data_IF_709611612559
#
_entry.id   IF_709611612559
#
_cell.length_a   1.000
_cell.length_b   1.000
_cell.length_c   1.000
_cell.angle_alpha   90.00
_cell.angle_beta   90.00
_cell.angle_gamma   90.00
#
_symmetry.space_group_name_H-M   'P 1'
#
loop_
_entity.id
_entity.type
_entity.pdbx_description
1 polymer ?
#
# COMPACT_ATOMS: atom_id res chain seq x y z
N UNK A 1 -15.53 20.96 23.50
CA UNK A 1 -14.42 20.05 23.29
C UNK A 1 -14.66 18.94 23.67
N UNK A 2 -15.35 17.86 23.14
CA UNK A 2 -15.53 16.86 24.03
C UNK A 2 -14.16 15.79 23.94
N UNK A 3 -14.05 15.39 25.00
CA UNK A 3 -12.75 14.45 25.38
C UNK A 3 -13.33 12.95 25.31
N UNK A 4 -12.22 12.58 24.49
CA UNK A 4 -12.15 10.76 24.31
C UNK A 4 -12.71 10.40 25.74
N UNK A 5 -13.27 9.03 25.78
CA UNK A 5 -13.48 8.04 26.57
C UNK A 5 -12.42 8.01 27.47
N UNK A 6 -11.72 7.39 28.88
CA UNK A 6 -10.73 6.91 29.29
C UNK A 6 -10.79 5.50 28.76
N UNK A 7 -9.24 5.30 28.44
CA UNK A 7 -8.60 3.46 27.49
C UNK A 7 -9.22 2.95 29.43
N UNK A 8 -10.22 1.43 28.75
CA UNK A 8 -9.95 0.65 29.73
C UNK A 8 -8.72 0.16 30.05
N UNK A 9 -8.97 -0.11 31.40
CA UNK A 9 -8.25 -0.37 32.32
C UNK A 9 -7.38 -2.03 32.22
N UNK A 10 -8.09 -2.70 31.37
CA UNK A 10 -7.51 -3.68 30.56
C UNK A 10 -6.10 -4.07 30.51
N UNK A 11 -5.81 -2.95 30.44
CA UNK A 11 -3.57 -3.18 29.73
C UNK A 11 -3.21 -3.02 30.69
N UNK A 12 -2.25 -3.71 31.12
CA UNK A 12 -1.90 -3.85 32.47
C UNK A 12 -0.25 -3.46 32.64
N UNK A 13 -0.24 -3.03 31.12
CA UNK A 13 1.77 -3.20 31.17
C UNK A 13 1.78 -1.77 29.98
N UNK A 14 3.03 -0.69 30.42
CA UNK A 14 3.19 -0.16 29.29
C UNK A 14 3.89 -0.60 28.32
N UNK A 15 4.71 -1.59 28.46
CA UNK A 15 5.49 -2.85 27.25
C UNK A 15 4.75 -2.43 25.92
N UNK A 16 5.77 -2.20 24.79
CA UNK A 16 5.42 -1.88 23.42
C UNK A 16 5.52 -3.29 23.23
N UNK A 17 6.59 -4.14 23.64
CA UNK A 17 6.81 -5.43 22.86
C UNK A 17 6.32 -6.05 24.49
N UNK A 18 5.14 -7.12 23.97
CA UNK A 18 5.04 -8.23 25.34
C UNK A 18 5.63 -9.48 24.59
N UNK A 19 6.22 -10.30 25.33
CA UNK A 19 7.04 -11.47 25.56
C UNK A 19 5.94 -12.27 25.15
N UNK A 20 4.91 -12.69 25.84
CA UNK A 20 3.37 -13.17 25.32
C UNK A 20 3.04 -13.31 23.96
N UNK A 21 3.09 -12.30 23.05
CA UNK A 21 3.06 -11.97 21.75
C UNK A 21 3.82 -12.18 20.59
N UNK A 22 4.83 -13.29 21.19
CA UNK A 22 6.45 -13.20 20.36
C UNK A 22 6.04 -14.41 19.10
N UNK A 23 5.26 -15.03 19.17
CA UNK A 23 4.43 -16.04 18.41
C UNK A 23 3.93 -15.01 17.17
N UNK A 24 3.52 -14.06 17.58
CA UNK A 24 2.05 -13.61 16.73
C UNK A 24 3.29 -12.63 15.97
N UNK A 25 4.36 -11.57 16.61
CA UNK A 25 5.52 -10.78 16.28
C UNK A 25 6.25 -12.16 15.16
N UNK A 26 6.59 -12.66 15.28
CA UNK A 26 7.24 -13.59 13.90
C UNK A 26 6.39 -14.04 13.09
N UNK A 27 5.34 -14.52 13.25
CA UNK A 27 4.34 -14.57 12.26
C UNK A 27 4.08 -13.22 11.32
N UNK A 28 3.65 -12.06 11.58
CA UNK A 28 3.74 -11.01 11.40
C UNK A 28 4.99 -10.64 10.55
N UNK A 29 6.11 -10.72 11.06
CA UNK A 29 7.66 -10.35 10.30
C UNK A 29 7.98 -11.56 9.13
N UNK A 30 7.44 -12.58 9.38
CA UNK A 30 7.72 -13.63 7.93
C UNK A 30 6.29 -12.70 7.28
N UNK A 31 5.30 -12.82 7.41
CA UNK A 31 4.41 -12.14 6.23
C UNK A 31 4.84 -11.15 5.78
N UNK A 32 5.16 -9.79 6.51
CA UNK A 32 6.22 -8.71 5.64
C UNK A 32 7.20 -8.93 4.15
N UNK A 33 7.99 -10.41 5.55
CA UNK A 33 9.25 -10.28 4.32
C UNK A 33 8.71 -11.06 3.13
N UNK A 34 7.54 -11.89 3.20
CA UNK A 34 6.94 -12.47 2.11
C UNK A 34 6.33 -11.34 1.21
N UNK A 35 6.18 -10.80 1.53
CA UNK A 35 5.32 -9.56 0.99
C UNK A 35 6.24 -8.63 0.16
N UNK A 36 7.85 -8.86 0.31
CA UNK A 36 8.85 -8.47 -0.72
C UNK A 36 8.89 -9.33 -1.89
N UNK A 37 8.69 -10.65 -1.72
CA UNK A 37 8.91 -11.62 -2.94
C UNK A 37 8.17 -11.03 -4.33
N UNK A 38 7.07 -10.10 -4.55
CA UNK A 38 6.45 -9.92 -5.30
C UNK A 38 7.68 -8.58 -6.13
N UNK A 39 7.93 -7.93 -5.22
CA UNK A 39 8.73 -6.77 -5.24
C UNK A 39 9.87 -7.15 -5.83
N UNK A 40 10.97 -8.48 -5.33
CA UNK A 40 12.15 -8.65 -5.93
C UNK A 40 11.69 -9.32 -7.38
N UNK A 41 10.48 -9.75 -7.78
CA UNK A 41 10.27 -10.15 -8.86
C UNK A 41 10.43 -9.05 -10.18
N UNK A 42 9.53 -8.24 -9.10
CA UNK A 42 9.86 -7.00 -10.25
C UNK A 42 11.25 -6.65 -10.74
N UNK A 43 11.92 -6.36 -9.70
CA UNK A 43 13.55 -6.13 -10.04
C UNK A 43 13.96 -7.14 -10.70
N UNK A 44 13.65 -8.52 -10.85
CA UNK A 44 14.43 -9.13 -11.65
C UNK A 44 13.71 -9.14 -13.42
N UNK A 45 12.71 -8.86 -13.10
CA UNK A 45 12.01 -8.36 -14.65
C UNK A 45 12.57 -7.40 -14.79
N UNK A 46 13.06 -6.40 -14.25
CA UNK A 46 13.46 -4.73 -15.15
C UNK A 46 15.09 -5.42 -15.37
N UNK A 47 15.88 -6.06 -14.34
CA UNK A 47 16.87 -6.77 -15.21
C UNK A 47 17.18 -7.48 -16.12
N UNK A 48 16.46 -8.30 -16.52
CA UNK A 48 16.41 -9.23 -17.34
C UNK A 48 15.77 -8.34 -18.63
N UNK A 49 15.01 -7.27 -18.76
CA UNK A 49 14.62 -6.69 -19.92
C UNK A 49 14.00 -5.57 -19.46
N UNK A 50 15.08 -4.26 -20.07
CA UNK A 50 15.69 -3.38 -20.04
C UNK A 50 14.32 -2.42 -20.34
N UNK A 51 13.48 -2.51 -21.72
CA UNK A 51 11.92 -1.75 -22.41
C UNK A 51 11.36 -1.65 -21.35
N UNK A 52 10.91 -2.83 -20.20
CA UNK A 52 9.81 -2.57 -19.53
C UNK A 52 10.21 -1.26 -18.21
N UNK A 53 11.41 -0.62 -18.26
CA UNK A 53 11.55 0.29 -17.60
C UNK A 53 11.22 1.07 -18.38
N UNK A 54 10.92 1.80 -19.70
CA UNK A 54 10.29 2.84 -20.59
C UNK A 54 9.04 2.93 -20.36
N UNK A 55 8.47 1.41 -20.50
CA UNK A 55 6.74 1.41 -20.76
C UNK A 55 5.94 1.64 -19.43
N UNK A 56 6.80 1.15 -17.90
CA UNK A 56 6.07 1.35 -16.96
C UNK A 56 6.46 1.70 -15.72
N UNK A 57 7.72 2.75 -16.01
CA UNK A 57 8.53 3.77 -15.44
C UNK A 57 7.38 4.36 -14.48
N UNK A 58 6.42 4.95 -14.48
CA UNK A 58 5.26 6.02 -14.27
C UNK A 58 4.19 5.00 -13.82
N UNK A 59 4.49 4.07 -13.48
CA UNK A 59 3.04 3.37 -12.78
C UNK A 59 4.00 2.11 -11.69
N UNK A 60 4.17 1.09 -12.72
CA UNK A 60 4.31 0.40 -11.79
C UNK A 60 5.73 -0.23 -10.97
N UNK A 61 6.49 0.33 -11.87
CA UNK A 61 7.82 0.12 -11.00
C UNK A 61 7.90 1.98 -10.34
N UNK A 62 7.25 2.77 -10.65
CA UNK A 62 6.52 3.99 -9.62
C UNK A 62 6.20 3.44 -8.22
N UNK A 63 5.30 2.65 -8.36
CA UNK A 63 4.48 2.56 -7.12
C UNK A 63 5.24 0.97 -6.45
N UNK A 64 6.17 0.28 -6.77
CA UNK A 64 6.97 -1.04 -6.47
C UNK A 64 8.29 -0.24 -5.58
N UNK A 65 8.87 1.03 -6.27
CA UNK A 65 9.78 1.19 -5.62
C UNK A 65 9.32 2.01 -4.29
N UNK A 66 8.29 3.37 -4.42
CA UNK A 66 7.74 3.88 -3.48
C UNK A 66 7.48 3.21 -2.05
N UNK A 67 6.85 1.93 -2.34
CA UNK A 67 6.41 1.00 -1.51
C UNK A 67 7.38 -0.07 -0.92
N UNK A 68 8.29 -0.40 -1.62
CA UNK A 68 9.57 -1.12 -1.20
C UNK A 68 10.33 0.39 -0.05
N UNK A 69 11.20 1.29 -0.27
CA UNK A 69 11.27 2.16 0.06
C UNK A 69 10.71 2.69 1.48
N UNK A 70 9.64 2.94 1.48
CA UNK A 70 8.82 3.23 2.56
C UNK A 70 8.74 2.43 3.48
N UNK A 71 8.00 1.21 3.05
CA UNK A 71 7.62 0.18 4.04
C UNK A 71 8.48 -0.26 4.70
N UNK A 72 10.17 -0.73 4.35
CA UNK A 72 11.24 -1.04 4.47
C UNK A 72 11.78 -0.88 5.96
N UNK A 73 11.52 0.48 6.09
CA UNK A 73 11.99 0.42 7.78
C UNK A 73 11.15 -0.14 9.39
N UNK A 74 10.02 -0.05 8.84
CA UNK A 74 8.63 -0.91 9.32
C UNK A 74 9.16 -1.99 9.12
N UNK A 75 9.20 -2.56 8.27
CA UNK A 75 9.61 -4.40 8.20
C UNK A 75 10.77 -4.64 9.02
N UNK A 76 11.99 -4.11 8.98
CA UNK A 76 13.21 -4.60 9.49
C UNK A 76 12.78 -4.14 11.26
N UNK A 77 12.33 -2.97 11.71
CA UNK A 77 11.93 -2.62 12.95
C UNK A 77 11.11 -3.79 13.20
N UNK A 78 9.94 -4.40 12.93
CA UNK A 78 9.27 -5.37 13.63
C UNK A 78 9.64 -6.92 13.33
N UNK A 79 10.57 -6.89 12.17
CA UNK A 79 11.91 -7.90 12.36
C UNK A 79 12.77 -8.06 13.16
N UNK A 80 13.07 -6.75 13.59
CA UNK A 80 14.06 -6.92 14.64
C UNK A 80 13.95 -7.17 16.19
N UNK A 81 12.16 -6.35 16.45
CA UNK A 81 11.77 -6.94 17.45
C UNK A 81 11.24 -8.27 17.68
N UNK A 82 10.45 -9.02 16.93
CA UNK A 82 10.28 -10.67 16.58
C UNK A 82 11.17 -11.39 17.23
N UNK A 83 12.65 -10.88 16.70
CA UNK A 83 13.70 -11.81 16.71
C UNK A 83 14.58 -11.67 18.25
N UNK A 84 15.18 -10.46 18.28
CA UNK A 84 15.97 -10.34 19.57
C UNK A 84 15.19 -9.62 20.66
N UNK A 85 13.76 -9.25 20.52
CA UNK A 85 13.07 -8.69 21.90
C UNK A 85 12.46 -9.85 22.11
N UNK A 86 12.72 -10.43 23.45
CA UNK A 86 12.27 -12.12 23.56
C UNK A 86 11.21 -11.74 25.47
N UNK A 87 11.66 -10.66 26.00
CA UNK A 87 11.29 -9.53 27.92
C UNK A 87 10.55 -8.51 27.24
N UNK A 88 9.52 -8.15 28.42
CA UNK A 88 9.19 -6.99 28.17
C UNK A 88 10.22 -5.61 28.05
N UNK A 89 9.70 -4.97 27.39
CA UNK A 89 10.56 -3.53 27.16
C UNK A 89 9.33 -2.29 27.06
N UNK A 90 10.01 -1.53 28.09
CA UNK A 90 8.75 -0.82 28.90
C UNK A 90 9.08 0.75 27.46
N UNK A 91 8.10 0.86 27.09
CA UNK A 91 8.02 1.78 25.98
C UNK A 91 8.23 3.07 26.56
N UNK A 92 9.57 4.24 25.96
CA UNK A 92 9.85 5.33 26.30
C UNK A 92 8.52 6.16 25.39
N UNK A 93 8.32 7.11 25.50
CA UNK A 93 7.00 8.07 24.59
C UNK A 93 7.94 8.57 23.43
N UNK A 94 9.51 8.68 23.40
CA UNK A 94 10.11 8.91 22.75
C UNK A 94 10.13 7.38 21.34
N UNK A 95 10.66 6.29 21.78
CA UNK A 95 10.15 4.79 21.12
C UNK A 95 8.86 4.68 20.72
N UNK A 96 8.02 5.06 21.54
CA UNK A 96 6.49 4.57 20.56
C UNK A 96 6.20 5.98 19.84
N UNK A 97 6.88 7.19 19.77
CA UNK A 97 6.14 8.20 18.88
C UNK A 97 6.99 8.37 17.88
N UNK A 98 8.32 8.05 18.02
CA UNK A 98 9.37 8.65 16.57
C UNK A 98 9.65 7.09 15.77
N UNK A 99 10.17 6.04 16.70
CA UNK A 99 10.26 4.24 16.28
C UNK A 99 8.63 3.95 15.56
N UNK A 100 8.11 3.67 16.43
CA UNK A 100 6.39 2.94 15.78
C UNK A 100 5.95 3.73 14.95
N UNK A 101 5.15 5.02 15.31
CA UNK A 101 4.68 5.94 14.70
C UNK A 101 4.90 6.58 13.62
N UNK A 102 6.74 6.73 13.37
CA UNK A 102 7.18 7.35 12.52
C UNK A 102 7.11 6.19 11.06
N UNK A 103 7.66 4.75 11.55
CA UNK A 103 7.55 3.89 10.64
C UNK A 103 6.38 3.39 10.09
N UNK A 104 5.26 3.38 11.34
CA UNK A 104 4.05 3.05 10.74
C UNK A 104 3.34 4.51 9.70
N UNK A 105 3.90 5.48 9.70
CA UNK A 105 3.51 6.79 8.51
C UNK A 105 4.15 6.18 7.87
N UNK A 106 5.83 5.88 7.80
CA UNK A 106 5.99 5.77 6.14
C UNK A 106 5.18 4.54 5.44
N UNK A 107 4.93 3.65 6.36
CA UNK A 107 4.17 3.02 5.87
C UNK A 107 2.64 2.78 5.30
N UNK A 108 1.92 3.92 5.76
CA UNK A 108 0.74 4.70 5.28
C UNK A 108 0.71 5.20 4.09
N UNK A 109 2.08 6.06 4.08
CA UNK A 109 2.54 7.16 2.96
C UNK A 109 2.91 6.18 1.68
N UNK A 110 3.20 4.81 2.03
CA UNK A 110 3.93 4.50 0.72
C UNK A 110 2.46 3.68 -0.03
N UNK A 111 1.37 3.96 0.29
CA UNK A 111 0.48 3.81 -0.94
C UNK A 111 -0.26 4.91 -1.08
N UNK A 112 0.10 5.67 -0.93
CA UNK A 112 -0.17 7.13 -1.61
C UNK A 112 0.52 7.33 -2.96
N UNK A 113 1.35 6.48 -3.17
CA UNK A 113 1.74 6.33 -4.63
C UNK A 113 0.95 5.78 -5.84
N UNK A 114 -0.30 5.08 -5.12
CA UNK A 114 -1.40 4.30 -6.17
C UNK A 114 -1.79 5.36 -6.42
N UNK A 115 -2.71 6.68 -5.55
CA UNK A 115 -3.48 7.49 -5.26
C UNK A 115 -3.04 8.46 -6.53
N UNK A 116 -1.41 8.76 -6.45
CA UNK A 116 -0.65 9.75 -7.45
C UNK A 116 -0.69 9.43 -8.83
N UNK A 117 -0.31 7.93 -8.95
CA UNK A 117 -0.68 7.37 -10.40
C UNK A 117 -2.57 7.32 -11.15
N UNK A 118 -2.86 7.49 -9.82
CA UNK A 118 -4.63 7.34 -10.54
C UNK A 118 -4.98 8.29 -11.42
N UNK A 119 -4.11 9.65 -10.15
CA UNK A 119 -4.50 11.07 -10.79
C UNK A 119 -3.94 10.96 -12.45
N UNK A 120 -2.35 10.88 -12.16
CA UNK A 120 -1.36 11.15 -13.60
C UNK A 120 -2.58 10.16 -14.45
N UNK A 121 -2.81 9.08 -14.08
CA UNK A 121 -3.79 8.03 -15.24
C UNK A 121 -4.98 8.66 -15.87
N UNK A 122 -5.96 9.49 -14.61
CA UNK A 122 -7.17 10.07 -15.08
C UNK A 122 -6.81 11.34 -16.46
N UNK A 123 -5.54 12.23 -15.73
CA UNK A 123 -5.15 12.92 -16.65
C UNK A 123 -4.67 12.80 -18.05
N UNK A 124 -4.09 11.54 -18.52
CA UNK A 124 -3.82 11.22 -19.28
C UNK A 124 -4.28 10.20 -20.39
N UNK A 125 -5.58 9.83 -19.93
CA UNK A 125 -6.67 9.07 -20.48
C UNK A 125 -7.76 9.78 -20.74
N UNK A 126 -8.29 10.15 -19.53
CA UNK A 126 -9.80 10.86 -19.98
C UNK A 126 -9.28 12.75 -20.19
N UNK A 127 -8.21 13.09 -20.01
CA UNK A 127 -8.25 14.50 -20.39
C UNK A 127 -6.77 14.91 -21.33
N UNK A 128 -6.14 13.33 -21.66
CA UNK A 128 -5.26 13.69 -22.95
C UNK A 128 -3.79 14.06 -22.57
N UNK A 129 -3.49 14.61 -21.42
CA UNK A 129 -2.19 15.50 -20.86
C UNK A 129 -1.10 14.70 -20.37
N UNK A 130 0.18 14.79 -21.17
CA UNK A 130 0.97 13.84 -20.90
C UNK A 130 1.57 14.22 -19.46
N UNK A 131 1.55 13.28 -18.59
CA UNK A 131 1.76 13.19 -17.32
C UNK A 131 3.12 12.13 -17.20
N UNK A 132 4.13 13.22 -16.73
CA UNK A 132 5.59 12.23 -16.67
C UNK A 132 5.82 11.83 -15.52
N UNK A 133 6.57 11.34 -14.74
CA UNK A 133 7.19 11.05 -13.23
C UNK A 133 7.63 12.24 -12.37
N UNK A 134 7.87 13.33 -13.18
CA UNK A 134 8.22 14.49 -12.26
C UNK A 134 6.23 14.45 -11.54
N UNK A 135 5.30 14.61 -12.28
CA UNK A 135 4.18 14.45 -11.86
C UNK A 135 3.40 13.70 -11.04
N UNK A 136 3.73 12.42 -11.11
CA UNK A 136 3.70 11.63 -9.53
C UNK A 136 4.65 12.13 -8.83
N UNK A 137 5.43 12.18 -8.50
CA UNK A 137 6.10 13.09 -7.40
C UNK A 137 5.20 14.17 -7.09
N UNK A 138 5.24 14.90 -7.42
CA UNK A 138 4.48 15.65 -7.12
C UNK A 138 3.49 15.89 -6.78
N UNK A 139 2.27 14.69 -7.37
CA UNK A 139 1.08 14.51 -6.48
C UNK A 139 1.45 13.82 -5.35
N UNK A 140 2.13 12.67 -5.37
CA UNK A 140 2.92 11.54 -4.38
C UNK A 140 2.63 12.79 -3.06
N UNK A 141 3.93 13.45 -2.97
CA UNK A 141 4.11 14.74 -1.99
C UNK A 141 2.95 15.70 -1.96
N UNK A 142 1.83 15.99 -2.42
CA UNK A 142 0.67 16.92 -2.59
C UNK A 142 -0.33 15.61 -1.47
N UNK A 143 -0.59 14.24 -1.89
CA UNK A 143 -0.98 13.66 -1.25
C UNK A 143 -0.61 13.13 0.34
N UNK A 144 0.70 13.60 0.31
CA UNK A 144 1.64 13.02 1.77
C UNK A 144 1.20 13.89 2.88
N UNK A 145 1.12 15.72 2.00
CA UNK A 145 1.12 16.41 3.39
C UNK A 145 0.19 16.90 4.72
N UNK A 146 -1.53 16.18 4.46
CA UNK A 146 -1.98 16.43 5.61
C UNK A 146 -1.66 14.73 6.53
N UNK A 147 -1.06 13.76 6.31
CA UNK A 147 -0.60 13.04 7.33
C UNK A 147 0.99 13.28 7.60
N UNK A 148 1.38 14.21 6.91
CA UNK A 148 3.13 14.97 7.83
C UNK A 148 2.62 15.88 8.43
N UNK A 149 1.64 16.57 8.25
CA UNK A 149 1.31 17.52 9.00
C UNK A 149 0.43 17.24 10.16
N UNK A 150 -0.30 16.38 10.28
CA UNK A 150 -0.89 15.65 11.55
C UNK A 150 0.13 14.76 12.89
N UNK A 151 1.28 14.26 12.03
CA UNK A 151 2.16 13.58 12.56
C UNK A 151 3.42 14.84 13.57
N UNK A 152 3.47 15.75 12.58
CA UNK A 152 4.18 16.89 12.90
C UNK A 152 3.33 17.58 14.32
N UNK A 153 1.77 17.53 14.11
CA UNK A 153 1.18 17.97 15.51
C UNK A 153 1.07 17.08 16.61
N UNK A 154 1.30 16.07 15.90
CA UNK A 154 1.36 14.76 17.51
C UNK A 154 2.90 14.97 17.92
N UNK A 155 3.70 16.05 17.80
CA UNK A 155 5.12 15.75 18.23
C UNK A 155 4.90 17.48 19.12
N UNK A 156 4.10 18.46 18.52
CA UNK A 156 4.31 19.33 19.27
C UNK A 156 3.18 19.81 20.27
N UNK A 157 1.83 19.13 20.34
CA UNK A 157 1.01 19.62 21.02
C UNK A 157 0.34 18.49 22.01
N UNK A 158 0.06 17.41 21.10
CA UNK A 158 0.11 15.81 21.76
C UNK A 158 0.16 16.08 23.41
N UNK A 159 -0.44 15.24 24.27
CA UNK A 159 0.61 14.53 25.68
C UNK A 159 0.34 13.38 25.95
N UNK A 160 0.88 12.51 26.49
CA UNK A 160 0.79 11.15 26.20
C UNK A 160 -0.13 10.57 27.53
N UNK A 161 -1.30 10.55 26.93
CA UNK A 161 -2.06 9.99 28.01
C UNK A 161 -1.46 8.64 28.71
N UNK A 162 -1.66 8.43 30.72
CA UNK A 162 -0.89 7.63 31.16
C UNK A 162 -1.64 6.40 31.35
N UNK A 163 -0.84 5.72 30.66
CA UNK A 163 -1.48 4.16 30.94
C UNK A 163 -2.32 3.59 29.64
N UNK A 164 -2.16 4.31 28.48
CA UNK A 164 -2.45 4.00 27.24
C UNK A 164 -1.25 3.00 26.75
N UNK A 165 -1.88 2.39 25.64
CA UNK A 165 -0.78 1.50 24.77
C UNK A 165 -0.24 2.59 23.43
N UNK A 166 0.80 2.12 23.34
CA UNK A 166 1.72 2.89 22.18
C UNK A 166 0.71 2.64 21.05
N UNK A 167 0.11 3.98 20.84
CA UNK A 167 -0.56 3.94 19.28
C UNK A 167 -0.85 5.31 19.10
N UNK A 168 -1.40 5.50 18.06
CA UNK A 168 -1.97 6.89 18.13
C UNK A 168 -3.33 7.46 19.11
N UNK A 169 -3.71 6.44 19.51
CA UNK A 169 -5.00 6.96 20.86
C UNK A 169 -3.68 7.72 21.92
N UNK A 170 -2.71 7.42 22.00
CA UNK A 170 -1.67 7.57 22.91
C UNK A 170 -1.62 8.94 23.49
N UNK A 171 -1.60 9.90 21.70
CA UNK A 171 -1.28 10.99 21.71
C UNK A 171 -2.18 12.09 21.16
N UNK A 172 -3.64 11.51 20.65
CA UNK A 172 -4.67 12.59 20.62
C UNK A 172 -5.37 12.85 21.97
N UNK A 173 -5.41 13.74 22.59
CA UNK A 173 -6.42 14.20 23.45
C UNK A 173 -7.65 15.15 22.78
N UNK A 174 -7.61 15.11 21.47
CA UNK A 174 -8.90 15.78 20.92
C UNK A 174 -9.48 14.63 20.01
N UNK A 175 -10.55 14.56 19.40
CA UNK A 175 -11.42 14.01 18.52
C UNK A 175 -11.09 14.07 17.50
N UNK A 176 -10.57 15.62 17.42
CA UNK A 176 -10.44 16.10 15.41
C UNK A 176 -9.67 15.66 14.73
N UNK A 177 -7.90 15.99 15.92
CA UNK A 177 -6.70 15.20 15.29
C UNK A 177 -6.97 13.02 14.64
N UNK A 178 -7.73 13.21 15.61
CA UNK A 178 -7.78 11.48 15.10
C UNK A 178 -8.22 11.07 14.56
N UNK A 179 -9.93 12.05 14.20
CA UNK A 179 -10.62 11.77 12.70
C UNK A 179 -10.24 12.18 11.61
N UNK A 180 -8.85 12.99 11.66
CA UNK A 180 -8.43 13.38 10.14
C UNK A 180 -7.17 12.01 10.36
N UNK A 181 -6.97 12.17 11.55
CA UNK A 181 -5.81 10.78 11.20
C UNK A 181 -6.43 9.19 10.36
N UNK A 182 -7.58 9.19 11.18
CA UNK A 182 -8.55 8.31 10.41
C UNK A 182 -9.14 7.84 9.44
N UNK A 183 -9.68 9.58 9.38
CA UNK A 183 -10.12 9.60 7.64
C UNK A 183 -9.59 9.59 6.26
N UNK A 184 -7.78 9.98 7.00
CA UNK A 184 -6.96 10.06 6.11
C UNK A 184 -6.54 8.23 5.58
N UNK A 185 -5.92 7.70 6.73
CA UNK A 185 -6.17 6.49 6.23
C UNK A 185 -7.00 5.74 5.33
N UNK A 186 -8.30 6.07 5.48
CA UNK A 186 -9.68 5.54 4.54
C UNK A 186 -9.50 6.33 3.56
N UNK A 187 -9.24 7.11 3.46
CA UNK A 187 -9.98 8.14 2.82
C UNK A 187 -9.05 7.89 1.55
N UNK A 188 -7.85 8.55 1.11
CA UNK A 188 -6.76 8.39 0.31
C UNK A 188 -6.61 7.09 -0.49
N UNK A 189 -6.75 5.50 0.08
CA UNK A 189 -7.15 4.55 -1.13
C UNK A 189 -8.49 4.14 -1.79
N UNK A 190 -9.31 5.21 -0.69
CA UNK A 190 -10.77 5.23 -1.28
C UNK A 190 -10.41 6.35 -3.06
N UNK A 191 -10.25 7.35 -2.70
CA UNK A 191 -9.98 7.86 -3.87
C UNK A 191 -9.00 7.31 -4.83
N UNK A 192 -8.12 6.54 -4.61
CA UNK A 192 -7.09 5.88 -5.38
C UNK A 192 -8.29 4.97 -6.26
N UNK A 193 -8.55 4.34 -5.67
CA UNK A 193 -10.16 3.51 -6.05
C UNK A 193 -11.40 3.70 -6.88
N UNK A 194 -11.82 5.19 -6.40
CA UNK A 194 -12.40 5.76 -7.30
C UNK A 194 -12.16 5.93 -8.49
N UNK A 195 -10.84 7.06 -8.78
CA UNK A 195 -10.04 7.12 -10.06
C UNK A 195 -9.62 6.38 -10.69
N UNK A 196 -9.14 4.63 -10.41
CA UNK A 196 -9.05 3.99 -11.56
C UNK A 196 -10.04 3.26 -11.81
N UNK A 197 -11.16 3.56 -11.05
CA UNK A 197 -12.57 2.79 -11.51
C UNK A 197 -13.29 3.80 -12.71
N UNK A 198 -13.01 5.39 -12.89
CA UNK A 198 -13.18 5.95 -13.39
C UNK A 198 -12.41 6.01 -14.82
N UNK A 199 -11.24 5.41 -14.58
CA UNK A 199 -10.47 5.30 -15.50
C UNK A 199 -10.64 3.66 -16.44
N UNK A 200 -11.29 3.07 -15.59
CA UNK A 200 -11.45 1.70 -16.27
C UNK A 200 -12.43 1.52 -17.36
N UNK A 201 -13.62 2.54 -16.62
CA UNK A 201 -14.86 2.74 -16.65
C UNK A 201 -14.99 3.56 -18.19
N UNK A 202 -13.95 4.33 -17.98
CA UNK A 202 -13.98 5.13 -19.29
C UNK A 202 -13.32 4.55 -20.33
N UNK A 203 -12.13 3.59 -20.30
CA UNK A 203 -11.35 2.63 -21.30
C UNK A 203 -12.29 1.75 -21.44
N UNK A 204 -13.26 0.93 -20.81
CA UNK A 204 -14.61 0.31 -21.42
C UNK A 204 -15.42 0.88 -22.14
N UNK A 205 -16.21 2.22 -21.27
CA UNK A 205 -16.83 3.06 -22.43
C UNK A 205 -16.51 3.12 -24.05
N UNK A 206 -15.18 3.56 -24.09
CA UNK A 206 -14.35 3.63 -25.26
C UNK A 206 -13.96 2.96 -25.79
N UNK A 207 -13.72 1.39 -25.36
CA UNK A 207 -14.19 -0.02 -25.96
C UNK A 207 -15.13 -0.18 -26.74
N UNK A 208 -16.02 -0.18 -26.00
CA UNK A 208 -17.99 -0.09 -26.25
C UNK A 208 -18.43 0.41 -27.62
N UNK A 209 -17.77 2.13 -27.43
CA UNK A 209 -18.36 2.99 -28.38
C UNK A 209 -17.59 2.77 -28.97
N UNK A 210 -16.37 2.77 -29.47
CA UNK A 210 -15.70 2.45 -30.74
C UNK A 210 -15.30 1.00 -31.48
N UNK A 211 -16.50 0.09 -30.46
CA UNK A 211 -16.89 -1.31 -30.84
C UNK A 211 -17.37 -1.27 -32.81
N UNK A 212 -18.15 -0.12 -33.13
CA UNK A 212 -18.56 0.48 -34.43
C UNK A 212 -17.43 0.49 -35.28
N UNK A 213 -15.91 1.54 -34.75
CA UNK A 213 -15.36 1.70 -35.62
C UNK A 213 -13.27 0.98 -35.47
N UNK A 214 -12.92 0.41 -34.68
CA UNK A 214 -11.66 0.43 -34.46
C UNK A 214 -11.70 -1.00 -33.60
N UNK A 215 -11.69 -2.37 -34.35
CA UNK A 215 -11.15 -3.42 -34.31
C UNK A 215 -9.73 -3.22 -33.81
N UNK A 216 -9.40 -3.98 -32.96
CA UNK A 216 -7.73 -4.23 -32.36
C UNK A 216 -6.71 -2.83 -32.54
N UNK A 217 -6.63 -2.36 -31.84
CA UNK A 217 -5.79 -1.78 -31.38
C UNK A 217 -5.16 -2.59 -29.87
N UNK A 218 -3.91 -3.26 -30.14
CA UNK A 218 -3.32 -3.85 -28.93
C UNK A 218 -2.72 -3.02 -27.99
N UNK A 219 -2.76 -1.71 -28.11
CA UNK A 219 -1.96 -0.36 -27.08
C UNK A 219 -3.46 -0.55 -25.95
N UNK A 220 -4.82 -0.37 -26.76
CA UNK A 220 -5.85 -0.15 -25.69
C UNK A 220 -6.21 -1.53 -24.76
N UNK A 221 -5.80 -2.58 -25.50
CA UNK A 221 -6.49 -4.07 -24.66
C UNK A 221 -5.23 -3.70 -23.61
N UNK A 222 -3.76 -3.59 -23.81
CA UNK A 222 -2.75 -3.12 -23.05
C UNK A 222 -3.19 -2.25 -21.76
N UNK A 223 -3.69 -1.31 -21.88
CA UNK A 223 -4.09 0.38 -21.15
C UNK A 223 -5.25 -1.21 -20.31
N UNK A 224 -6.26 -1.38 -20.50
CA UNK A 224 -7.52 -1.74 -20.54
C UNK A 224 -6.92 -2.76 -19.06
N UNK A 225 -5.58 -3.88 -19.55
CA UNK A 225 -4.91 -4.50 -18.30
C UNK A 225 -4.25 -4.05 -17.30
N UNK A 226 -3.80 -2.93 -17.61
CA UNK A 226 -2.66 -1.99 -16.90
C UNK A 226 -3.87 -1.27 -16.09
N UNK A 227 -4.82 -0.97 -16.39
CA UNK A 227 -6.08 -0.20 -15.50
C UNK A 227 -6.59 -0.98 -14.45
N UNK A 228 -7.14 -2.41 -15.05
CA UNK A 228 -7.80 -3.33 -13.98
C UNK A 228 -5.99 -3.99 -13.53
N UNK A 229 -5.36 -3.99 -13.33
CA UNK A 229 -3.97 -4.24 -12.50
C UNK A 229 -4.23 -3.31 -11.56
N UNK A 230 -4.06 -1.76 -11.52
CA UNK A 230 -4.19 -0.69 -10.95
C UNK A 230 -5.45 -0.34 -10.26
N UNK A 231 -6.29 -1.17 -10.30
CA UNK A 231 -7.83 -1.26 -10.09
C UNK A 231 -7.93 -2.04 -8.55
N UNK A 232 -7.20 -3.30 -8.86
CA UNK A 232 -6.93 -4.07 -7.90
C UNK A 232 -5.62 -3.57 -6.54
N UNK A 233 -4.74 -3.06 -7.08
CA UNK A 233 -4.12 -2.67 -6.90
C UNK A 233 -4.35 -1.17 -5.69
N UNK A 234 -5.28 -0.47 -6.18
CA UNK A 234 -5.97 0.04 -4.92
C UNK A 234 -7.15 -0.74 -3.95
N UNK A 235 -7.63 -1.58 -4.53
CA UNK A 235 -8.91 -2.40 -3.68
C UNK A 235 -8.01 -2.81 -2.44
N UNK A 236 -6.94 -3.06 -2.83
CA UNK A 236 -6.26 -4.18 -1.74
C UNK A 236 -5.84 -3.48 -0.65
N UNK A 237 -5.65 -2.00 -0.62
CA UNK A 237 -5.22 -1.08 -0.13
C UNK A 237 -6.30 -0.79 1.09
N UNK A 238 -7.63 -0.33 0.01
CA UNK A 238 -8.25 -0.10 0.85
C UNK A 238 -9.44 -0.81 1.78
N UNK A 239 -9.13 -2.49 1.09
CA UNK A 239 -9.77 -3.43 2.26
C UNK A 239 -9.29 -3.38 3.31
N UNK A 240 -7.77 -3.52 3.03
CA UNK A 240 -6.54 -3.64 4.45
C UNK A 240 -6.51 -2.76 5.60
N UNK A 241 -6.28 -0.97 4.77
CA UNK A 241 -6.49 0.03 5.89
C UNK A 241 -8.09 0.24 6.25
N UNK A 242 -8.86 0.03 6.02
CA UNK A 242 -9.82 0.01 6.13
C UNK A 242 -10.44 -1.28 7.08
N UNK A 243 -9.79 -2.21 7.39
CA UNK A 243 -9.97 -3.32 8.64
C UNK A 243 -9.21 -2.66 9.68
N UNK A 244 -7.96 -1.86 9.28
CA UNK A 244 -6.98 -1.18 10.78
C UNK A 244 -7.62 -0.18 11.13
N UNK A 245 -8.66 0.40 10.50
CA UNK A 245 -9.21 1.93 10.61
C UNK A 245 -10.32 1.52 11.88
N UNK A 246 -10.90 0.16 11.38
CA UNK A 246 -12.01 -0.57 12.10
C UNK A 246 -11.43 -1.19 13.31
N UNK A 247 -9.96 -1.28 13.91
CA UNK A 247 -9.88 -1.61 14.83
C UNK A 247 -9.47 -0.90 15.66
N UNK A 248 -8.97 0.76 15.31
CA UNK A 248 -8.83 2.01 15.86
C UNK A 248 -9.77 2.44 16.61
N UNK A 249 -11.43 2.14 15.75
CA UNK A 249 -12.15 2.30 16.30
C UNK A 249 -12.91 1.56 17.42
N UNK A 250 -12.97 0.01 17.10
CA UNK A 250 -12.95 -0.55 18.51
C UNK A 250 -12.10 -0.15 19.43
N UNK A 251 -11.06 0.06 19.62
CA UNK A 251 -10.19 0.53 20.45
C UNK A 251 -10.93 1.96 21.04
N UNK A 252 -11.44 2.57 20.47
CA UNK A 252 -12.18 4.27 21.04
C UNK A 252 -12.94 3.62 21.48
N UNK A 253 -13.95 2.75 20.53
CA UNK A 253 -15.42 2.90 21.40
C UNK A 253 -15.82 1.68 22.10
N UNK A 254 -14.92 0.56 22.15
CA UNK A 254 -14.75 -0.83 22.85
C UNK A 254 -16.29 -1.42 22.11
N UNK A 255 -16.24 -1.56 21.03
CA UNK A 255 -16.37 -2.37 20.44
C UNK A 255 -15.83 -3.72 19.99
N UNK A 256 -16.82 -4.73 20.72
CA UNK A 256 -16.29 -6.30 20.39
C UNK A 256 -16.10 -7.00 19.41
N UNK A 257 -14.73 -7.68 18.73
CA UNK A 257 -14.91 -8.40 17.39
C UNK A 257 -15.02 -9.94 17.57
N UNK A 258 -15.23 -10.64 17.03
CA UNK A 258 -14.80 -12.19 16.76
C UNK A 258 -13.37 -12.08 17.02
N UNK A 259 -12.73 -13.60 17.24
CA UNK A 259 -11.06 -13.64 17.14
C UNK A 259 -10.43 -13.42 16.24
N UNK A 260 -11.55 -14.84 15.41
CA UNK A 260 -10.95 -15.12 13.90
C UNK A 260 -10.72 -13.76 12.85
N UNK A 261 -11.88 -12.70 13.09
CA UNK A 261 -11.93 -11.89 12.30
C UNK A 261 -10.57 -10.93 12.61
N UNK A 262 -10.25 -10.34 13.91
CA UNK A 262 -9.41 -9.84 14.22
C UNK A 262 -7.54 -10.60 13.96
N UNK A 263 -7.88 -11.83 13.72
CA UNK A 263 -6.44 -12.08 12.95
C UNK A 263 -6.43 -12.19 11.96
N UNK A 264 -7.70 -12.07 11.14
CA UNK A 264 -7.34 -11.86 9.71
C UNK A 264 -7.71 -10.62 9.35
N UNK A 265 -7.78 -9.44 9.41
CA UNK A 265 -7.52 -8.14 9.42
C UNK A 265 -6.15 -7.50 10.17
N UNK A 266 -5.62 -8.13 11.01
CA UNK A 266 -3.90 -7.64 11.32
C UNK A 266 -3.38 -8.68 10.19
N UNK A 267 -3.76 -9.98 9.73
CA UNK A 267 -2.36 -10.10 9.13
C UNK A 267 -2.63 -9.85 7.58
N UNK A 268 -3.37 -9.76 6.74
CA UNK A 268 -4.26 -9.27 5.83
C UNK A 268 -3.44 -7.67 5.55
N UNK A 269 -3.10 -7.13 6.58
CA UNK A 269 -2.22 -5.91 6.66
C UNK A 269 -0.88 -5.40 6.40
N UNK A 270 -0.15 -6.90 6.80
CA UNK A 270 0.92 -7.37 6.72
C UNK A 270 1.42 -7.47 5.35
N UNK A 271 0.82 -8.28 4.56
CA UNK A 271 0.58 -8.74 3.09
C UNK A 271 0.54 -7.59 2.40
N UNK A 272 -0.31 -6.27 2.62
CA UNK A 272 -0.97 -5.27 1.80
C UNK A 272 -0.35 -5.21 0.49
N UNK A 273 1.16 -4.92 0.83
CA UNK A 273 2.40 -4.38 0.05
C UNK A 273 2.67 -5.64 -1.01
N UNK A 274 2.58 -6.78 -0.81
CA UNK A 274 2.57 -7.80 -1.88
C UNK A 274 1.42 -8.81 -2.41
N UNK A 275 1.00 -8.47 -2.02
CA UNK A 275 -0.61 -8.73 -2.35
C UNK A 275 -0.65 -7.79 -4.32
N UNK A 276 -0.87 -6.26 -3.36
CA UNK A 276 -0.36 -5.16 -4.40
C UNK A 276 0.27 -5.64 -5.59
N UNK A 277 1.55 -5.49 -5.47
CA UNK A 277 2.51 -5.80 -6.48
C UNK A 277 1.78 -7.08 -7.16
N UNK A 278 1.55 -8.35 -6.46
CA UNK A 278 0.67 -9.85 -7.50
C UNK A 278 -0.26 -9.49 -8.30
N UNK A 279 -1.46 -7.97 -7.62
CA UNK A 279 -2.17 -7.94 -8.83
C UNK A 279 -1.36 -7.42 -10.19
N UNK A 280 -0.28 -6.79 -9.97
CA UNK A 280 0.54 -6.11 -11.65
C UNK A 280 0.70 -7.48 -12.10
N UNK A 281 1.43 -8.53 -11.21
CA UNK A 281 1.70 -9.73 -12.04
C UNK A 281 1.11 -10.78 -12.88
N UNK A 282 -0.02 -10.54 -12.60
CA UNK A 282 -1.65 -11.72 -12.85
C UNK A 282 -2.03 -11.07 -14.22
N UNK A 283 -2.53 -9.71 -13.78
CA UNK A 283 -3.16 -9.20 -14.87
C UNK A 283 -2.24 -8.63 -16.08
N UNK A 284 -0.89 -8.36 -16.13
CA UNK A 284 -0.50 -7.81 -17.32
C UNK A 284 0.51 -8.70 -17.93
N UNK A 285 -0.06 -9.31 -18.78
CA UNK A 285 0.57 -10.35 -19.85
C UNK A 285 2.20 -10.34 -19.81
N UNK A 286 2.75 -9.13 -19.94
CA UNK A 286 4.07 -8.75 -19.66
C UNK A 286 5.42 -9.69 -18.98
N UNK A 287 3.96 -9.29 -17.50
CA UNK A 287 4.87 -9.93 -16.00
C UNK A 287 4.01 -11.33 -16.11
N UNK A 288 3.16 -11.64 -16.82
CA UNK A 288 2.87 -13.20 -16.81
C UNK A 288 3.95 -14.27 -17.52
N UNK A 289 4.43 -13.40 -18.73
CA UNK A 289 5.03 -14.38 -19.30
C UNK A 289 6.33 -14.13 -18.37
N UNK A 290 7.10 -13.33 -18.15
CA UNK A 290 8.05 -13.32 -17.83
C UNK A 290 7.81 -14.53 -16.29
N UNK A 291 6.87 -14.42 -15.58
CA UNK A 291 6.80 -15.49 -14.19
C UNK A 291 6.82 -16.58 -15.25
N UNK A 292 6.19 -17.21 -15.55
CA UNK A 292 6.49 -18.47 -16.44
C UNK A 292 7.63 -18.84 -17.21
N UNK A 293 8.22 -17.58 -17.28
CA UNK A 293 9.98 -18.00 -17.99
C UNK A 293 10.77 -18.50 -16.85
N UNK A 294 10.66 -17.56 -15.91
CA UNK A 294 11.76 -17.44 -14.69
C UNK A 294 11.05 -18.48 -13.66
N UNK A 295 9.65 -18.74 -13.14
CA UNK A 295 9.59 -19.91 -12.39
C UNK A 295 9.33 -21.53 -12.59
N UNK A 296 8.20 -21.34 -13.95
CA UNK A 296 8.39 -22.31 -14.65
C UNK A 296 9.32 -23.37 -15.81
N UNK A 297 10.37 -22.47 -15.91
CA UNK A 297 11.54 -22.68 -17.34
C UNK A 297 10.87 -22.84 -18.14
N UNK A 298 9.64 -22.42 -18.72
CA UNK A 298 9.00 -22.53 -20.13
C UNK A 298 9.94 -21.98 -21.27
N UNK A 299 10.67 -22.24 -22.11
CA UNK A 299 11.21 -22.13 -23.34
C UNK A 299 10.78 -21.38 -24.14
N UNK A 300 9.41 -21.98 -24.48
CA UNK A 300 8.62 -21.60 -25.50
C UNK A 300 7.83 -19.91 -25.49
N UNK A 301 8.50 -19.51 -24.63
CA UNK A 301 8.37 -17.63 -24.16
C UNK A 301 9.26 -17.33 -24.95
N UNK A 302 10.07 -17.71 -26.28
CA UNK A 302 11.05 -16.87 -26.42
C UNK A 302 11.14 -15.82 -27.91
N UNK A 303 10.55 -14.54 -27.19
CA UNK A 303 10.43 -13.37 -27.83
C UNK A 303 8.67 -12.35 -27.72
N UNK A 304 9.28 -11.29 -26.37
CA UNK A 304 8.65 -10.28 -26.13
C UNK A 304 9.56 -9.50 -26.26
N UNK A 305 9.82 -8.63 -27.92
CA UNK A 305 10.95 -7.77 -27.84
C UNK A 305 11.21 -7.41 -29.33
N UNK A 306 11.15 -8.04 -30.22
CA UNK A 306 11.33 -7.80 -32.05
C UNK A 306 10.03 -7.63 -32.30
N UNK A 307 9.51 -6.19 -33.20
CA UNK A 307 8.72 -5.44 -34.36
C UNK A 307 8.77 -6.61 -35.20
N UNK A 308 7.30 -6.93 -35.53
CA UNK A 308 7.37 -8.27 -36.38
C UNK A 308 7.50 -7.41 -37.97
N UNK A 309 8.78 -7.47 -38.35
CA UNK A 309 8.86 -7.35 -39.80
C UNK A 309 8.54 -8.48 -40.15
N UNK A 310 7.15 -8.78 -40.96
CA UNK A 310 6.40 -9.75 -41.39
C UNK A 310 7.72 -10.10 -42.93
N UNK A 311 8.35 -10.94 -43.01
CA UNK A 311 8.77 -11.39 -44.23
C UNK A 311 7.36 -12.69 -44.67
N UNK A 312 6.94 -12.33 -45.41
CA UNK A 312 6.62 -13.31 -46.18
C UNK A 312 7.87 -13.62 -47.33
N UNK A 313 7.72 -15.21 -47.13
CA UNK A 313 8.15 -15.71 -48.20
C UNK A 313 7.00 -16.44 -49.05
#
# INVERSE_FOLDING_TARGET
MASLPPASSSFGNASFYHAANQSEAIRNAIFLNLGYIPIYFLAICIYKNPPIVRRYKTTIIFAGAVQYLLTLPYTIFNTWLAIYVNHEVETTVFMCTFIRMGTSLLNFISFNALTAISISRVLLIVFKKNCGLAHNLAFFFVACLPILADFVYMFFVSRPTPNAICGPLLFYYELAPLMVWNGYIFGIPLIAVLLNSVTAGYLLYKRYSASAYMKNSHRTVNEIFVATALLLQSVIPALTMSSKGYRSMQEIYGMKTVEWLKELIETSGYMTTGLNMIASMICIKHFRQMFKQIFLRDKSITRVGEVTTVTTM
#
